data_IF_961344285461
#
_entry.id   IF_961344285461
#
_cell.length_a   1.000
_cell.length_b   1.000
_cell.length_c   1.000
_cell.angle_alpha   90.00
_cell.angle_beta   90.00
_cell.angle_gamma   90.00
#
_symmetry.space_group_name_H-M   'P 1'
#
loop_
_entity.id
_entity.type
_entity.pdbx_description
1 polymer ?
#
# COMPACT_ATOMS: atom_id res chain seq x y z
N UNK A 1 15.67 -17.14 -7.70
CA UNK A 1 14.75 -16.06 -7.91
C UNK A 1 13.97 -16.50 -6.93
N UNK A 2 13.00 -15.70 -5.94
CA UNK A 2 12.11 -16.09 -5.25
C UNK A 2 10.84 -15.80 -5.95
N UNK A 3 9.87 -17.03 -5.72
CA UNK A 3 9.00 -16.94 -6.84
C UNK A 3 7.47 -16.68 -5.51
N UNK A 4 6.60 -15.67 -6.33
CA UNK A 4 5.60 -15.33 -5.50
C UNK A 4 4.48 -16.54 -5.49
N UNK A 5 3.79 -17.10 -4.24
CA UNK A 5 2.50 -18.14 -4.23
C UNK A 5 1.68 -17.67 -3.02
N UNK A 6 0.75 -16.60 -3.94
CA UNK A 6 -0.55 -16.25 -2.83
C UNK A 6 -1.47 -16.91 -2.66
N UNK A 7 -2.12 -17.13 -1.78
CA UNK A 7 -3.36 -17.36 -0.82
C UNK A 7 -4.35 -17.58 -2.17
N UNK A 8 -4.26 -16.36 -3.18
CA UNK A 8 -5.47 -16.84 -3.90
C UNK A 8 -4.47 -17.00 -5.59
N UNK A 9 -3.99 -18.19 -5.81
CA UNK A 9 -3.32 -18.06 -7.13
C UNK A 9 -3.81 -17.45 -8.54
N UNK A 10 -5.35 -16.79 -8.34
CA UNK A 10 -6.71 -16.65 -9.42
C UNK A 10 -5.40 -15.10 -10.09
N UNK A 11 -5.46 -14.69 -9.07
CA UNK A 11 -5.11 -13.25 -9.28
C UNK A 11 -3.74 -12.94 -10.26
N UNK A 12 -2.80 -14.17 -9.92
CA UNK A 12 -1.62 -13.95 -10.68
C UNK A 12 -2.04 -14.67 -11.90
N UNK A 13 -2.63 -15.02 -12.54
CA UNK A 13 -3.40 -16.44 -13.55
C UNK A 13 -4.28 -14.94 -14.42
N UNK A 14 -4.70 -14.47 -13.80
CA UNK A 14 -6.05 -13.51 -14.34
C UNK A 14 -5.44 -11.94 -14.57
N UNK A 15 -4.56 -11.42 -13.73
CA UNK A 15 -4.19 -10.09 -13.92
C UNK A 15 -2.35 -10.14 -14.32
N UNK A 16 -2.68 -9.21 -14.60
CA UNK A 16 -0.66 -8.48 -15.12
C UNK A 16 -0.08 -7.44 -13.95
N UNK A 17 1.02 -7.61 -13.52
CA UNK A 17 1.08 -5.96 -12.98
C UNK A 17 1.43 -5.01 -13.82
N UNK A 18 1.15 -3.70 -13.82
CA UNK A 18 1.77 -2.66 -14.34
C UNK A 18 2.21 -1.81 -13.64
N UNK A 19 3.03 -0.83 -14.61
CA UNK A 19 3.68 0.89 -13.76
C UNK A 19 3.57 2.00 -14.40
N UNK A 20 3.24 2.99 -13.99
CA UNK A 20 3.46 4.38 -14.23
C UNK A 20 4.91 4.88 -13.32
N UNK A 21 5.57 5.26 -14.29
CA UNK A 21 6.90 5.82 -14.40
C UNK A 21 7.30 6.66 -15.27
N UNK A 22 8.56 7.94 -14.95
CA UNK A 22 8.94 7.93 -16.06
C UNK A 22 9.96 7.00 -17.06
N UNK A 23 10.67 6.96 -18.07
CA UNK A 23 11.28 5.95 -18.42
C UNK A 23 13.08 6.14 -17.59
N UNK A 24 12.88 6.93 -16.97
CA UNK A 24 14.72 6.95 -16.59
C UNK A 24 14.24 6.44 -14.92
N UNK A 25 13.06 6.91 -14.89
CA UNK A 25 13.12 5.96 -13.45
C UNK A 25 12.50 4.39 -13.15
N UNK A 26 11.96 4.15 -14.43
CA UNK A 26 11.90 2.61 -14.73
C UNK A 26 13.49 1.89 -14.78
N UNK A 27 14.42 2.66 -15.23
CA UNK A 27 15.51 1.69 -15.24
C UNK A 27 16.10 1.65 -13.68
N UNK A 28 15.68 2.07 -12.87
CA UNK A 28 15.57 1.95 -11.65
C UNK A 28 15.25 1.20 -10.70
N UNK A 29 14.11 0.46 -11.36
CA UNK A 29 13.58 -0.61 -10.90
C UNK A 29 13.65 -1.82 -11.02
N UNK A 30 13.39 -2.85 -9.94
CA UNK A 30 12.80 -3.97 -10.65
C UNK A 30 11.38 -4.73 -11.63
N UNK A 31 11.71 -4.64 -12.68
CA UNK A 31 11.15 -4.94 -13.72
C UNK A 31 10.17 -6.62 -13.41
N UNK A 32 10.79 -7.61 -12.53
CA UNK A 32 10.58 -8.56 -12.94
C UNK A 32 10.35 -9.11 -11.40
N UNK A 33 9.58 -8.30 -10.34
CA UNK A 33 9.90 -8.39 -9.05
C UNK A 33 8.98 -10.16 -9.20
N UNK A 34 9.63 -10.80 -8.07
CA UNK A 34 9.39 -11.85 -7.91
C UNK A 34 9.09 -13.03 -8.91
N UNK A 35 10.10 -12.59 -10.23
CA UNK A 35 10.19 -13.59 -11.20
C UNK A 35 8.68 -12.71 -12.28
N UNK A 36 7.52 -12.16 -11.78
CA UNK A 36 6.83 -12.04 -12.49
C UNK A 36 6.90 -10.54 -13.38
N UNK A 37 6.93 -10.42 -14.77
CA UNK A 37 7.08 -9.54 -15.55
C UNK A 37 6.12 -8.60 -15.73
N UNK A 38 6.67 -7.08 -15.55
CA UNK A 38 5.70 -5.66 -15.72
C UNK A 38 5.81 -5.66 -16.91
N UNK A 39 5.14 -6.09 -18.11
CA UNK A 39 4.95 -6.03 -19.33
C UNK A 39 3.96 -4.15 -19.72
N UNK A 40 2.69 -4.08 -18.81
CA UNK A 40 2.33 -2.79 -18.94
C UNK A 40 2.57 -1.98 -18.28
N UNK A 41 3.41 -0.79 -18.72
CA UNK A 41 4.23 0.40 -18.66
C UNK A 41 4.06 1.55 -19.37
N UNK A 42 3.39 2.56 -18.06
CA UNK A 42 3.08 3.88 -18.71
C UNK A 42 4.11 5.21 -18.24
N UNK A 43 4.21 5.97 -19.28
CA UNK A 43 5.12 7.07 -18.89
C UNK A 43 4.09 8.20 -18.69
N UNK A 44 3.82 8.97 -17.62
CA UNK A 44 3.35 10.26 -17.71
C UNK A 44 3.31 11.17 -18.11
N UNK A 45 4.64 11.58 -19.33
CA UNK A 45 5.03 12.26 -20.28
C UNK A 45 4.81 12.31 -21.32
N UNK A 46 3.72 11.55 -21.35
CA UNK A 46 3.52 10.21 -22.84
C UNK A 46 1.94 11.21 -22.10
N UNK A 47 1.33 12.13 -23.73
CA UNK A 47 0.23 11.91 -23.68
C UNK A 47 -0.71 10.37 -23.96
N UNK A 48 -0.02 9.68 -24.38
CA UNK A 48 -0.26 8.03 -24.95
C UNK A 48 -0.62 7.56 -23.57
N UNK A 49 -0.64 8.02 -22.22
CA UNK A 49 -0.74 7.27 -21.08
C UNK A 49 -1.64 8.14 -20.06
N UNK A 50 -2.26 8.96 -21.09
CA UNK A 50 -3.76 10.14 -20.34
C UNK A 50 -4.68 8.80 -20.13
N UNK A 51 -5.29 8.20 -21.34
CA UNK A 51 -6.72 7.51 -21.16
C UNK A 51 -6.07 6.31 -19.73
N UNK A 52 -5.12 5.52 -19.30
CA UNK A 52 -5.13 4.79 -18.27
C UNK A 52 -4.76 5.77 -16.90
N UNK A 53 -4.24 6.74 -17.09
CA UNK A 53 -3.75 8.07 -15.88
C UNK A 53 -5.29 8.33 -15.23
N UNK A 54 -6.50 8.39 -16.30
CA UNK A 54 -7.61 8.56 -16.16
C UNK A 54 -8.77 7.30 -15.55
N UNK A 55 -8.52 6.42 -16.15
CA UNK A 55 -8.77 4.95 -15.03
C UNK A 55 -7.87 5.27 -13.49
N UNK A 56 -6.71 5.43 -13.29
CA UNK A 56 -6.19 5.39 -12.16
C UNK A 56 -7.03 6.36 -10.95
N UNK A 57 -7.06 7.42 -11.72
CA UNK A 57 -7.48 8.41 -10.34
C UNK A 57 -9.35 8.33 -10.17
N UNK A 58 -9.75 7.28 -11.25
CA UNK A 58 -11.28 7.08 -11.23
C UNK A 58 -11.18 5.56 -10.29
N UNK A 59 -10.45 4.78 -10.02
CA UNK A 59 -9.83 3.52 -9.31
C UNK A 59 -9.27 4.25 -7.70
N UNK A 60 -8.81 5.32 -7.28
CA UNK A 60 -8.80 6.13 -6.61
C UNK A 60 -9.53 6.73 -6.13
N UNK A 61 -10.72 7.48 -6.62
CA UNK A 61 -11.79 8.00 -6.49
C UNK A 61 -13.50 6.79 -5.92
N UNK A 62 -12.85 5.86 -6.17
CA UNK A 62 -13.88 4.61 -6.11
C UNK A 62 -13.90 3.96 -5.01
N UNK A 63 -12.39 4.07 -4.58
CA UNK A 63 -11.71 3.11 -3.90
C UNK A 63 -12.02 3.93 -2.06
N UNK A 64 -12.07 5.48 -1.86
CA UNK A 64 -12.07 6.05 -0.74
C UNK A 64 -12.85 6.73 -0.59
N UNK A 65 -14.62 7.29 -2.05
CA UNK A 65 -15.27 7.61 -1.72
C UNK A 65 -14.90 9.37 -1.61
N UNK A 66 -16.16 10.36 -1.35
CA UNK A 66 -16.02 11.97 -1.00
C UNK A 66 -15.26 12.17 -0.11
N UNK A 67 -15.53 11.33 0.92
CA UNK A 67 -14.88 11.23 1.99
C UNK A 67 -13.49 11.35 2.65
N UNK A 68 -12.88 10.21 1.75
CA UNK A 68 -11.50 9.44 1.93
C UNK A 68 -10.49 10.42 1.01
N UNK A 69 -10.89 11.56 1.31
CA UNK A 69 -9.93 12.23 0.35
C UNK A 69 -9.03 11.91 -0.88
N UNK A 70 -9.50 11.81 -1.93
CA UNK A 70 -9.23 11.80 -3.49
C UNK A 70 -8.31 12.33 -3.65
N UNK A 71 -7.31 11.77 -4.10
CA UNK A 71 -6.22 12.65 -4.30
C UNK A 71 -6.32 13.66 -5.87
N UNK A 72 -6.07 15.09 -5.81
CA UNK A 72 -6.17 15.87 -7.20
C UNK A 72 -5.23 15.35 -8.09
N UNK A 73 -5.19 15.87 -9.14
CA UNK A 73 -5.21 15.31 -10.51
C UNK A 73 -3.31 15.97 -10.16
N UNK A 74 -3.23 17.00 -9.89
CA UNK A 74 -1.65 17.40 -9.54
C UNK A 74 -1.09 16.95 -8.56
N UNK A 75 -1.42 16.08 -7.30
CA UNK A 75 -1.25 15.52 -6.42
C UNK A 75 -0.83 13.96 -7.43
N UNK A 76 -1.40 13.41 -7.72
CA UNK A 76 -0.99 12.40 -8.56
C UNK A 76 0.60 12.25 -9.73
N UNK A 77 0.08 13.60 -10.31
CA UNK A 77 1.55 13.71 -10.71
C UNK A 77 2.51 14.41 -10.33
N UNK A 78 2.53 15.11 -9.61
CA UNK A 78 3.67 15.82 -8.66
C UNK A 78 4.20 14.96 -7.86
N UNK A 79 3.05 13.80 -6.79
CA UNK A 79 3.44 13.47 -5.86
C UNK A 79 4.03 12.39 -5.83
N UNK A 80 3.49 11.69 -7.07
CA UNK A 80 3.33 9.84 -6.85
C UNK A 80 4.14 9.71 -8.55
N UNK A 81 3.57 9.76 -9.64
CA UNK A 81 3.72 9.53 -11.39
C UNK A 81 5.66 10.16 -11.38
N UNK A 82 5.27 11.63 -11.25
CA UNK A 82 6.81 11.94 -11.57
C UNK A 82 8.07 11.83 -10.76
N UNK A 83 7.97 12.40 -9.66
CA UNK A 83 8.91 11.91 -8.34
C UNK A 83 8.97 10.27 -8.14
N UNK A 84 7.99 9.68 -8.13
CA UNK A 84 8.05 7.80 -7.85
C UNK A 84 7.43 7.16 -9.00
N UNK A 85 7.02 6.33 -8.46
CA UNK A 85 5.99 5.36 -9.54
C UNK A 85 4.49 4.77 -8.63
N UNK A 86 3.72 4.56 -9.60
CA UNK A 86 2.71 3.90 -9.32
C UNK A 86 2.83 2.21 -9.83
N UNK A 87 2.31 1.15 -9.07
CA UNK A 87 2.58 -0.27 -9.54
C UNK A 87 1.47 -0.74 -8.65
N UNK A 88 0.74 -1.53 -9.72
CA UNK A 88 -0.17 -1.86 -9.30
C UNK A 88 -0.64 -3.44 -10.02
N UNK A 89 -1.96 -3.61 -10.65
CA UNK A 89 -2.53 -5.06 -11.16
C UNK A 89 -3.73 -4.48 -11.76
N UNK A 90 -3.86 -5.13 -13.39
CA UNK A 90 -4.80 -4.84 -13.69
C UNK A 90 -5.14 -6.00 -14.63
N UNK A 91 -6.33 -5.74 -15.55
CA UNK A 91 -6.66 -7.06 -16.70
C UNK A 91 -7.30 -6.17 -18.02
N UNK A 92 -7.29 -7.17 -18.81
CA UNK A 92 -8.16 -6.43 -20.09
C UNK A 92 -9.51 -6.35 -19.89
N UNK A 93 -10.23 -5.30 -20.72
CA UNK A 93 -11.49 -5.16 -20.42
C UNK A 93 -12.27 -6.76 -20.79
N UNK A 94 -12.24 -7.18 -21.92
CA UNK A 94 -12.81 -8.51 -22.20
C UNK A 94 -12.63 -9.38 -21.11
N UNK A 95 -11.42 -9.22 -20.22
CA UNK A 95 -11.36 -10.57 -18.70
C UNK A 95 -11.99 -10.21 -17.71
N UNK A 96 -12.85 -8.85 -17.53
CA UNK A 96 -13.81 -8.40 -16.45
C UNK A 96 -14.88 -9.28 -16.79
N UNK A 97 -15.75 -9.07 -15.09
CA UNK A 97 -17.01 -9.22 -15.20
C UNK A 97 -17.67 -7.86 -15.92
N UNK A 98 -19.19 -8.09 -15.94
CA UNK A 98 -20.00 -6.70 -16.67
C UNK A 98 -19.63 -5.73 -15.67
N UNK A 99 -20.16 -6.19 -14.21
CA UNK A 99 -20.11 -5.49 -13.22
C UNK A 99 -19.16 -4.38 -12.95
N UNK A 100 -17.88 -5.25 -13.35
CA UNK A 100 -16.25 -4.28 -13.23
C UNK A 100 -16.44 -3.13 -14.20
N UNK A 101 -16.57 -3.84 -15.24
CA UNK A 101 -16.63 -2.64 -16.50
C UNK A 101 -17.60 -1.56 -16.04
N UNK A 102 -18.45 -1.54 -15.31
CA UNK A 102 -19.51 -0.45 -14.97
C UNK A 102 -18.71 0.32 -14.10
N UNK A 103 -18.59 -0.03 -12.74
CA UNK A 103 -17.71 0.14 -11.81
C UNK A 103 -16.96 1.29 -12.01
N UNK A 104 -16.16 0.24 -12.79
CA UNK A 104 -14.40 1.40 -13.40
C UNK A 104 -14.89 2.42 -14.81
N UNK A 105 -15.94 2.69 -14.85
CA UNK A 105 -16.75 3.46 -16.21
C UNK A 105 -16.38 3.31 -17.72
N UNK A 106 -15.93 1.84 -17.59
CA UNK A 106 -15.37 1.14 -19.24
C UNK A 106 -16.01 0.59 -19.63
N UNK A 107 -15.96 1.20 -21.41
CA UNK A 107 -17.25 1.03 -22.21
C UNK A 107 -16.78 -0.68 -22.99
N UNK A 108 -17.90 -1.70 -22.97
CA UNK A 108 -17.54 -3.06 -23.45
C UNK A 108 -16.87 -2.57 -25.29
N UNK A 109 -15.91 -3.21 -24.99
CA UNK A 109 -15.28 -3.78 -26.88
C UNK A 109 -14.27 -2.58 -26.69
N UNK A 110 -13.69 -1.53 -25.34
CA UNK A 110 -12.63 -0.85 -25.60
C UNK A 110 -11.48 -1.53 -26.30
N UNK A 111 -10.93 -2.33 -25.31
CA UNK A 111 -9.84 -2.98 -25.36
C UNK A 111 -8.90 -2.52 -24.46
N UNK A 112 -9.52 -1.87 -23.88
CA UNK A 112 -8.51 -0.93 -22.59
C UNK A 112 -8.42 -1.98 -21.66
N UNK A 113 -7.00 -1.86 -21.03
CA UNK A 113 -6.49 -2.13 -19.88
C UNK A 113 -6.60 -1.18 -18.48
N UNK A 114 -7.36 -2.52 -17.33
CA UNK A 114 -8.18 -1.34 -16.39
C UNK A 114 -7.38 -1.64 -15.24
N UNK A 115 -6.79 -0.58 -14.60
CA UNK A 115 -7.03 -1.05 -13.39
C UNK A 115 -7.71 -1.64 -12.14
N UNK A 116 -7.26 -2.51 -11.52
CA UNK A 116 -7.60 -2.99 -10.49
C UNK A 116 -7.17 -2.69 -8.86
N UNK A 117 -6.05 -2.44 -8.25
CA UNK A 117 -5.38 -1.84 -8.23
C UNK A 117 -3.95 -1.03 -7.92
N UNK A 118 -4.02 -0.72 -6.87
CA UNK A 118 -2.56 0.42 -7.33
C UNK A 118 -2.16 0.60 -5.77
N UNK A 119 -0.71 0.66 -5.53
CA UNK A 119 0.32 1.20 -4.57
C UNK A 119 1.08 2.57 -5.25
N UNK A 120 0.98 3.62 -4.28
CA UNK A 120 2.02 4.23 -4.49
C UNK A 120 2.87 4.67 -3.11
N UNK A 121 4.32 4.80 -3.56
CA UNK A 121 5.28 4.90 -2.91
C UNK A 121 6.42 6.54 -3.45
N UNK A 122 6.53 7.37 -2.35
CA UNK A 122 7.14 8.51 -2.53
C UNK A 122 8.96 8.02 -2.40
N UNK A 123 9.78 7.91 -3.03
CA UNK A 123 11.32 7.54 -2.83
C UNK A 123 11.43 8.94 -2.09
N UNK A 124 12.52 8.52 -0.98
CA UNK A 124 13.13 9.53 0.23
C UNK A 124 14.12 9.55 -0.17
N UNK A 125 15.06 10.77 0.22
CA UNK A 125 16.41 10.96 -0.14
C UNK A 125 17.57 9.77 -0.04
N UNK A 126 17.23 8.84 1.07
CA UNK A 126 18.09 7.54 0.74
C UNK A 126 17.92 6.47 -0.01
N UNK A 127 18.47 6.18 -0.59
CA UNK A 127 17.76 4.87 -1.89
C UNK A 127 17.53 3.73 -1.17
N UNK A 128 16.26 3.40 -1.63
CA UNK A 128 15.75 1.95 -1.03
C UNK A 128 14.64 2.30 0.09
N UNK A 129 14.95 3.55 0.15
CA UNK A 129 13.85 4.05 2.05
C UNK A 129 12.65 4.56 0.60
N UNK A 130 11.46 4.33 1.04
CA UNK A 130 10.19 4.64 0.51
C UNK A 130 9.12 4.78 1.45
N UNK A 131 8.20 6.12 1.03
CA UNK A 131 7.36 6.85 1.64
C UNK A 131 5.94 5.92 1.45
N UNK A 132 5.38 5.20 2.15
CA UNK A 132 4.03 4.30 1.54
C UNK A 132 3.22 6.17 2.09
N UNK A 133 1.87 6.19 0.34
CA UNK A 133 1.52 6.76 0.53
C UNK A 133 -0.67 6.64 -0.04
N UNK A 134 -0.56 5.92 -0.75
CA UNK A 134 -1.34 5.35 -1.38
C UNK A 134 -1.30 4.15 -1.18
N UNK A 135 -3.08 3.08 -1.40
CA UNK A 135 -3.00 2.20 -1.60
C UNK A 135 -4.43 1.78 -2.41
N UNK A 136 -5.03 1.65 -3.41
CA UNK A 136 -6.42 1.76 -3.60
C UNK A 136 -6.80 -0.13 -3.97
N UNK A 137 -7.35 -0.23 -4.09
CA UNK A 137 -8.14 -1.88 -4.45
C UNK A 137 -9.44 -1.92 -4.64
N UNK A 138 -9.67 -2.25 -5.95
CA UNK A 138 -11.37 -2.75 -5.84
C UNK A 138 -12.01 -3.55 -5.26
N UNK A 139 -11.25 -5.13 -4.60
CA UNK A 139 -11.06 -5.84 -3.99
C UNK A 139 -12.75 -6.11 -3.07
N UNK A 140 -12.80 -4.87 -2.06
CA UNK A 140 -13.94 -5.19 -1.29
C UNK A 140 -15.60 -4.78 -2.04
N UNK A 141 -14.79 -3.73 -3.51
CA UNK A 141 -16.29 -3.58 -4.08
C UNK A 141 -16.54 -4.34 -4.89
N UNK A 142 -15.91 -5.69 -5.20
CA UNK A 142 -16.12 -6.46 -6.56
C UNK A 142 -16.12 -7.49 -6.04
N UNK A 143 -16.99 -8.18 -4.92
CA UNK A 143 -16.60 -9.73 -4.00
C UNK A 143 -16.48 -10.78 -5.46
N UNK A 144 -17.57 -10.74 -6.45
CA UNK A 144 -17.56 -11.56 -7.41
C UNK A 144 -16.55 -11.84 -8.23
N UNK A 145 -16.06 -10.48 -8.38
CA UNK A 145 -14.47 -10.63 -9.46
C UNK A 145 -13.29 -11.62 -8.43
N UNK A 146 -13.55 -11.95 -7.43
CA UNK A 146 -12.58 -13.00 -6.46
C UNK A 146 -11.13 -12.24 -6.56
N UNK A 147 -11.23 -11.30 -5.78
CA UNK A 147 -10.08 -10.14 -6.10
C UNK A 147 -9.50 -10.62 -4.39
N UNK A 148 -10.11 -11.10 -3.48
CA UNK A 148 -9.52 -11.35 -2.70
C UNK A 148 -7.66 -11.47 -1.99
N UNK A 149 -7.54 -10.48 -1.29
CA UNK A 149 -6.04 -10.20 -1.10
C UNK A 149 -5.33 -9.39 -2.38
N UNK A 150 -5.94 -9.05 -2.99
CA UNK A 150 -5.35 -7.98 -4.01
C UNK A 150 -4.52 -6.95 -3.56
N UNK A 151 -4.79 -6.15 -2.48
CA UNK A 151 -4.35 -4.96 -1.88
C UNK A 151 -2.54 -5.19 -1.19
N UNK A 152 -2.97 -6.07 -0.58
CA UNK A 152 -1.71 -7.26 0.19
C UNK A 152 -0.58 -7.29 -0.99
N UNK A 153 -0.84 -8.04 -2.28
CA UNK A 153 -0.14 -8.44 -3.10
C UNK A 153 0.46 -7.47 -3.75
N UNK A 154 -0.45 -6.47 -3.77
CA UNK A 154 -0.12 -5.09 -5.04
C UNK A 154 1.10 -4.55 -4.42
N UNK A 155 1.08 -3.95 -2.81
CA UNK A 155 1.59 -3.54 -2.02
C UNK A 155 2.85 -4.29 -2.15
N UNK A 156 3.18 -5.46 -2.08
CA UNK A 156 4.21 -6.83 -2.05
C UNK A 156 4.97 -6.52 -3.25
N UNK A 157 4.51 -6.23 -4.41
CA UNK A 157 4.78 -6.66 -5.82
C UNK A 157 5.25 -5.10 -5.81
N UNK A 158 4.94 -3.96 -5.30
CA UNK A 158 5.08 -2.66 -5.35
C UNK A 158 6.70 -2.22 -4.79
N UNK A 159 6.32 -2.47 -3.94
CA UNK A 159 7.41 -2.67 -2.65
C UNK A 159 9.15 -3.35 -3.02
N UNK A 160 8.85 -4.60 -4.03
CA UNK A 160 9.51 -5.17 -4.36
C UNK A 160 10.26 -4.37 -5.76
N UNK A 161 9.22 -3.75 -6.58
CA UNK A 161 9.54 -3.20 -7.93
C UNK A 161 10.71 -2.07 -7.41
N UNK A 162 10.22 -1.53 -6.55
CA UNK A 162 11.00 0.15 -6.00
C UNK A 162 12.81 -0.62 -5.37
N UNK A 163 12.34 -1.69 -5.55
CA UNK A 163 13.53 -2.61 -4.34
C UNK A 163 13.94 -1.68 -3.05
N UNK A 164 12.65 -1.75 -2.23
CA UNK A 164 12.80 -0.77 -1.25
C UNK A 164 13.17 -1.82 -0.69
N UNK A 165 14.01 -1.58 1.21
CA UNK A 165 14.87 -2.40 1.80
C UNK A 165 13.94 -1.77 3.19
N UNK A 166 13.58 -0.67 3.05
CA UNK A 166 12.37 -0.17 4.34
C UNK A 166 11.15 0.61 3.97
N UNK A 167 10.42 0.28 4.52
CA UNK A 167 9.11 1.46 4.27
C UNK A 167 9.20 2.70 5.48
N UNK A 168 8.35 3.46 4.92
CA UNK A 168 8.11 4.56 6.24
C UNK A 168 6.08 4.61 6.14
N UNK A 169 5.91 5.54 6.75
CA UNK A 169 4.34 5.10 6.48
C UNK A 169 3.93 6.06 7.46
N UNK A 170 2.48 7.15 7.33
CA UNK A 170 1.59 8.05 8.02
C UNK A 170 0.62 7.01 8.07
N UNK A 171 -0.01 7.08 9.02
CA UNK A 171 -1.84 6.68 9.28
C UNK A 171 -2.23 6.79 10.88
N UNK A 172 -3.39 7.09 10.97
CA UNK A 172 -4.35 7.19 12.01
C UNK A 172 -4.13 6.17 13.01
N UNK A 173 -4.24 6.69 14.50
CA UNK A 173 -4.33 5.22 15.59
C UNK A 173 -5.78 4.72 15.11
N UNK A 174 -6.65 5.44 14.95
CA UNK A 174 -7.89 4.21 14.61
C UNK A 174 -8.44 4.10 13.25
N UNK A 175 -7.40 3.50 12.08
CA UNK A 175 -7.51 3.81 11.16
C UNK A 175 -7.30 2.03 10.96
N UNK A 176 -8.19 1.45 10.39
CA UNK A 176 -8.61 0.00 10.29
C UNK A 176 -7.05 -0.48 8.97
N UNK A 177 -6.68 0.23 8.66
CA UNK A 177 -5.71 0.30 7.44
C UNK A 177 -4.33 -0.52 8.42
N UNK A 178 -4.18 -0.02 9.29
CA UNK A 178 -3.27 -0.26 10.27
C UNK A 178 -3.01 -2.16 11.00
N UNK A 179 -4.44 -2.48 10.24
CA UNK A 179 -4.69 -4.22 10.32
C UNK A 179 -3.49 -4.87 9.24
N UNK A 180 -3.66 -4.27 7.98
CA UNK A 180 -2.82 -4.27 6.23
C UNK A 180 -1.60 -4.23 7.03
N UNK A 181 -1.01 -2.67 7.64
CA UNK A 181 0.39 -2.32 7.51
C UNK A 181 0.91 -3.64 8.44
N UNK A 182 0.63 -3.94 9.97
CA UNK A 182 1.51 -4.98 10.36
C UNK A 182 1.14 -6.33 10.25
N UNK A 183 0.87 -6.44 8.63
CA UNK A 183 1.70 -7.82 7.89
C UNK A 183 2.67 -7.42 7.67
N UNK A 184 3.32 -6.26 7.73
CA UNK A 184 4.94 -6.12 6.76
C UNK A 184 5.49 -6.31 8.36
N UNK A 185 4.97 -6.74 9.75
CA UNK A 185 5.82 -7.25 10.35
C UNK A 185 5.64 -5.88 11.71
N UNK A 186 6.33 -5.96 12.65
CA UNK A 186 6.51 -4.79 13.55
C UNK A 186 6.57 -3.79 12.81
N UNK A 187 6.07 -2.65 13.25
CA UNK A 187 5.91 -0.99 12.72
C UNK A 187 7.07 -0.44 13.82
N UNK A 188 8.00 -0.05 13.69
CA UNK A 188 8.70 0.69 14.39
C UNK A 188 8.18 2.38 14.40
N UNK A 189 7.98 2.78 15.68
CA UNK A 189 7.25 3.97 15.82
C UNK A 189 8.04 5.25 15.52
N UNK A 190 8.18 5.97 14.72
CA UNK A 190 8.95 7.15 14.50
C UNK A 190 8.48 8.83 15.24
N UNK A 191 6.72 8.74 15.28
CA UNK A 191 6.43 8.87 16.21
C UNK A 191 4.74 8.75 16.56
N UNK A 192 4.72 8.59 17.70
CA UNK A 192 3.00 8.50 18.48
C UNK A 192 2.34 9.25 18.21
N UNK A 193 2.44 10.66 17.95
CA UNK A 193 1.74 11.83 17.88
C UNK A 193 2.63 13.01 17.21
N UNK A 194 1.52 13.10 15.67
CA UNK A 194 2.18 14.24 14.77
C UNK A 194 1.63 15.44 14.54
N UNK A 195 2.18 16.28 15.35
CA UNK A 195 1.27 17.54 15.14
C UNK A 195 1.59 18.34 13.95
N UNK A 196 2.57 18.03 13.26
CA UNK A 196 2.82 18.35 12.05
C UNK A 196 1.60 17.92 10.66
N UNK A 197 1.15 16.52 11.38
CA UNK A 197 0.19 16.20 10.08
C UNK A 197 -1.53 16.91 10.22
N UNK A 198 -2.29 16.64 9.48
CA UNK A 198 -3.43 17.44 9.29
C UNK A 198 -4.38 16.95 11.24
N UNK A 199 -4.00 16.22 10.93
CA UNK A 199 -4.31 15.19 12.64
C UNK A 199 -3.28 14.83 12.99
N UNK A 200 -3.33 15.39 14.53
CA UNK A 200 -2.15 15.16 15.46
C UNK A 200 -1.81 13.79 16.24
N UNK A 201 -2.65 13.21 15.85
CA UNK A 201 -3.04 11.32 16.54
C UNK A 201 -2.46 10.53 15.18
N UNK A 202 -1.35 11.35 14.17
CA UNK A 202 -1.09 10.66 13.71
C UNK A 202 0.37 9.79 13.90
N UNK A 203 0.46 8.79 13.71
CA UNK A 203 1.65 7.76 14.02
C UNK A 203 2.07 7.83 12.99
N UNK A 204 3.29 8.08 13.01
CA UNK A 204 4.78 7.36 11.83
C UNK A 204 4.97 6.39 12.02
N UNK A 205 5.50 5.08 10.99
CA UNK A 205 6.30 4.26 11.52
C UNK A 205 7.18 3.92 10.18
N UNK A 206 7.80 2.86 10.65
CA UNK A 206 9.27 2.56 9.63
C UNK A 206 9.02 0.94 9.89
N UNK A 207 9.50 0.41 8.39
CA UNK A 207 9.42 -0.79 8.70
C UNK A 207 10.55 -2.20 8.02
N UNK A 208 11.53 -2.93 8.15
CA UNK A 208 12.42 -3.14 6.92
C UNK A 208 11.89 -3.96 6.61
N UNK A 209 12.37 -4.20 5.30
CA UNK A 209 11.84 -5.20 3.98
C UNK A 209 12.92 -6.71 3.78
N UNK A 210 12.02 -7.26 4.20
CA UNK A 210 12.80 -8.36 3.22
C UNK A 210 12.10 -9.46 2.14
N UNK A 211 12.60 -10.41 1.94
CA UNK A 211 11.77 -11.50 0.90
C UNK A 211 10.46 -12.13 1.59
N UNK A 212 10.81 -12.50 2.94
CA UNK A 212 9.92 -13.02 3.65
C UNK A 212 8.54 -12.11 4.32
N UNK A 213 9.11 -11.19 4.58
CA UNK A 213 8.37 -9.75 4.87
C UNK A 213 7.03 -9.34 3.78
N UNK A 214 7.60 -9.49 2.77
CA UNK A 214 6.75 -9.15 1.34
C UNK A 214 5.88 -10.21 0.64
N UNK A 215 6.44 -11.54 0.71
CA UNK A 215 5.89 -12.85 1.31
C UNK A 215 4.48 -12.62 1.87
N UNK A 216 4.86 -12.55 3.35
CA UNK A 216 3.99 -12.67 4.41
C UNK A 216 2.59 -11.85 3.79
N UNK A 217 3.01 -10.43 3.69
CA UNK A 217 2.18 -9.63 3.34
C UNK A 217 1.38 -9.67 1.98
N UNK A 218 1.76 -10.69 0.67
CA UNK A 218 1.13 -11.25 0.08
C UNK A 218 -0.04 -12.07 -0.06
N UNK A 219 0.49 -12.67 1.20
CA UNK A 219 0.09 -13.82 2.00
C UNK A 219 0.42 -14.79 0.92
N UNK A 220 1.43 -15.00 0.98
CA UNK A 220 2.41 -16.39 0.60
C UNK A 220 2.33 -16.86 2.10
N UNK A 221 2.24 -18.45 1.42
CA UNK A 221 2.84 -19.75 2.72
C UNK A 221 4.19 -19.40 3.19
N UNK A 222 5.36 -19.32 2.52
CA UNK A 222 6.31 -19.20 2.66
C UNK A 222 6.45 -17.81 3.33
N UNK A 223 5.54 -17.12 3.58
CA UNK A 223 5.97 -15.60 4.14
C UNK A 223 5.78 -15.48 5.64
N UNK A 224 6.72 -15.30 6.14
CA UNK A 224 7.24 -15.02 8.02
C UNK A 224 7.20 -13.57 8.34
N UNK A 225 7.26 -13.27 9.34
CA UNK A 225 7.41 -12.06 10.23
C UNK A 225 7.53 -12.74 11.52
N UNK A 226 8.33 -11.99 11.92
CA UNK A 226 9.04 -11.77 13.81
C UNK A 226 8.21 -11.10 14.30
N UNK A 227 7.10 -11.48 15.50
CA UNK A 227 6.76 -10.43 16.76
C UNK A 227 7.26 -10.35 17.85
N UNK A 228 7.33 -9.28 18.48
CA UNK A 228 8.35 -9.45 20.10
C UNK A 228 6.79 -9.10 20.81
N UNK A 229 6.87 -9.35 21.78
CA UNK A 229 5.95 -9.73 22.76
C UNK A 229 5.25 -8.11 23.33
N UNK A 230 4.05 -8.25 23.59
CA UNK A 230 3.30 -6.77 23.75
C UNK A 230 3.58 -6.09 24.78
N UNK A 231 4.21 -5.17 25.48
CA UNK A 231 4.33 -4.35 26.40
C UNK A 231 3.23 -3.51 27.14
N UNK A 232 2.24 -3.11 26.07
CA UNK A 232 0.56 -2.10 26.16
C UNK A 232 0.47 -2.72 25.31
N UNK A 233 -1.02 -2.47 25.64
CA UNK A 233 -2.21 -1.62 24.71
C UNK A 233 -2.55 -0.29 24.46
N UNK A 234 -2.57 0.56 23.54
CA UNK A 234 -3.05 1.67 23.79
C UNK A 234 -4.40 1.68 23.20
N UNK A 235 -5.24 2.26 23.85
CA UNK A 235 -6.62 3.05 22.71
C UNK A 235 -6.47 4.35 21.96
N UNK A 236 -6.79 3.42 20.36
CA UNK A 236 -6.88 4.75 19.42
C UNK A 236 -7.46 6.08 19.69
N UNK A 237 -8.51 6.05 20.91
CA UNK A 237 -9.21 7.80 21.26
C UNK A 237 -7.75 8.11 22.63
N UNK A 238 -7.08 7.10 23.36
CA UNK A 238 -6.15 7.78 24.45
C UNK A 238 -5.29 8.52 23.77
N UNK A 239 -5.22 9.84 23.56
CA UNK A 239 -4.45 10.68 22.90
C UNK A 239 -3.25 11.22 24.47
N UNK A 240 -4.02 10.35 25.31
CA UNK A 240 -2.76 10.90 26.56
C UNK A 240 -1.64 10.47 26.76
N UNK A 241 -2.53 8.87 26.11
CA UNK A 241 -1.31 7.23 26.56
C UNK A 241 0.16 7.62 25.05
N UNK A 242 -0.92 8.02 23.63
CA UNK A 242 -0.02 8.21 22.49
C UNK A 242 1.17 9.65 22.77
N UNK A 243 0.43 10.39 23.37
CA UNK A 243 1.31 11.74 23.76
C UNK A 243 2.60 11.11 24.71
N UNK A 244 2.58 10.48 25.87
CA UNK A 244 3.49 9.74 26.56
C UNK A 244 4.12 9.23 25.55
N UNK A 245 3.80 8.10 24.88
CA UNK A 245 4.31 7.40 23.77
C UNK A 245 5.36 8.27 22.70
N UNK A 246 4.90 9.28 22.85
CA UNK A 246 6.04 10.19 21.81
C UNK A 246 6.74 10.87 22.41
N UNK A 247 6.98 11.30 23.97
CA UNK A 247 7.64 11.64 24.68
C UNK A 247 9.05 10.39 25.46
N UNK A 248 8.44 9.50 25.32
CA UNK A 248 9.20 8.09 25.22
C UNK A 248 10.33 7.92 23.57
N UNK A 249 9.96 8.46 22.75
CA UNK A 249 9.98 7.75 21.61
C UNK A 249 11.21 9.01 21.68
N UNK A 250 11.02 10.21 22.08
CA UNK A 250 11.91 11.46 21.95
C UNK A 250 12.88 11.59 22.92
N UNK A 251 12.72 10.38 23.89
CA UNK A 251 13.70 10.53 24.85
C UNK A 251 14.79 8.95 24.31
N UNK A 252 14.53 9.16 23.30
CA UNK A 252 15.25 7.36 22.63
C UNK A 252 14.94 6.33 22.88
N UNK A 253 13.90 6.12 23.26
CA UNK A 253 13.04 4.57 23.31
C UNK A 253 12.93 4.34 22.11
N UNK A 254 13.03 2.96 21.46
CA UNK A 254 12.57 2.68 20.37
C UNK A 254 11.30 2.04 20.80
N UNK A 255 10.48 2.06 20.29
CA UNK A 255 9.02 1.44 20.13
C UNK A 255 8.44 0.44 18.97
N UNK A 256 7.61 0.15 19.05
CA UNK A 256 6.71 -0.49 17.62
C UNK A 256 5.28 -0.93 17.85
N UNK A 257 4.51 -1.08 16.95
CA UNK A 257 3.33 -1.50 17.07
C UNK A 257 3.65 -3.35 16.59
N UNK A 258 3.52 -4.29 17.76
CA UNK A 258 3.80 -5.50 17.34
C UNK A 258 2.90 -6.25 16.48
N UNK A 259 1.81 -6.17 16.65
CA UNK A 259 1.22 -7.51 15.74
C UNK A 259 -0.75 -6.57 15.18
N UNK A 260 -1.38 -7.36 14.91
CA UNK A 260 -2.50 -6.44 14.04
C UNK A 260 -3.63 -5.75 15.55
N UNK A 261 -4.18 -4.52 15.58
CA UNK A 261 -4.81 -4.48 16.32
C UNK A 261 -5.78 -5.45 16.48
N UNK A 262 -6.51 -5.14 17.51
CA UNK A 262 -7.81 -5.51 18.31
C UNK A 262 -9.06 -4.48 17.27
N UNK A 263 -9.88 -4.14 16.65
CA UNK A 263 -11.06 -3.60 16.36
C UNK A 263 -12.10 -3.90 17.36
N UNK A 264 -12.66 -2.92 17.88
CA UNK A 264 -13.70 -2.60 18.97
C UNK A 264 -14.99 -2.09 18.12
N UNK A 265 -14.48 -1.20 17.28
CA UNK A 265 -15.40 -0.57 16.46
C UNK A 265 -15.14 -0.11 14.96
N UNK A 266 -16.06 0.53 14.55
CA UNK A 266 -15.29 1.65 12.71
C UNK A 266 -14.27 2.18 13.04
N UNK A 267 -14.31 3.10 14.37
CA UNK A 267 -13.07 3.61 14.27
C UNK A 267 -12.10 4.02 15.69
N UNK A 268 -12.32 1.95 16.12
CA UNK A 268 -12.47 2.49 17.37
C UNK A 268 -11.03 0.91 17.37
N UNK A 269 -9.74 1.12 17.62
CA UNK A 269 -8.89 0.08 17.71
C UNK A 269 -8.31 0.08 19.19
N UNK A 270 -7.38 -1.03 19.44
CA UNK A 270 -6.61 -1.60 20.48
C UNK A 270 -5.43 -1.66 20.11
N UNK A 271 -4.35 -0.59 20.14
CA UNK A 271 -3.00 -1.06 19.45
C UNK A 271 -1.82 -2.21 20.38
N UNK A 272 -1.41 -2.74 20.22
CA UNK A 272 -0.54 -3.72 20.58
C UNK A 272 1.04 -2.85 20.41
N UNK A 273 1.54 -2.15 21.30
CA UNK A 273 2.70 -1.75 21.21
C UNK A 273 4.00 -2.53 21.94
N UNK A 274 5.06 -2.39 21.53
CA UNK A 274 5.92 -3.17 22.29
C UNK A 274 7.50 -2.55 22.34
N UNK A 275 8.24 -2.71 23.03
CA UNK A 275 9.72 -2.15 23.40
C UNK A 275 10.78 -2.89 22.57
N UNK A 276 11.21 -2.20 21.31
CA UNK A 276 12.64 -2.81 20.56
C UNK A 276 14.04 -2.65 21.68
N UNK A 277 14.58 -3.84 21.79
CA UNK A 277 15.46 -3.92 22.18
C UNK A 277 16.72 -2.91 21.74
#
# INVERSE_FOLDING_TARGET
>A
MTLLSPQNPRLLERLSPFVVATAEHQEHFDLRPFGLEIQQRFDPLKSASGPFLELLRHLDGATFGPEGMPMPRWVFFDGAELPGGIVGFGANEADLLPSTREAMKVKSGSGQFVPLAMFIAIPTHEQGIWMAHNLASMAPQLPEEGLAGLGGLTKAVGLKTYRARRQIGATQWNSSALSIHTRLGPLELLSAWTPAHSEAWTLTYGVTLSDAVLKNLARDADGEVERPAVWKWIDSEDHVSQRELQARIEAGERLCIANKPEILGADHLRVPVARLL
#
